data_IF_735478485865
#
_entry.id   IF_735478485865
#
_cell.length_a   1.000
_cell.length_b   1.000
_cell.length_c   1.000
_cell.angle_alpha   90.00
_cell.angle_beta   90.00
_cell.angle_gamma   90.00
#
_symmetry.space_group_name_H-M   'P 1'
#
loop_
_entity.id
_entity.type
_entity.pdbx_description
1 polymer ?
#
# COMPACT_ATOMS: atom_id res chain seq x y z
N UNK A 1 1.33 13.79 -25.91
CA UNK A 1 1.85 15.30 -25.56
C UNK A 1 3.18 15.61 -25.33
N UNK A 2 3.17 17.11 -25.79
CA UNK A 2 4.33 17.78 -26.47
C UNK A 2 5.73 17.55 -25.05
N UNK A 3 4.72 17.60 -23.95
CA UNK A 3 6.18 17.85 -22.62
C UNK A 3 6.79 16.29 -22.96
N UNK A 4 6.01 15.17 -23.33
CA UNK A 4 6.57 13.61 -23.20
C UNK A 4 7.44 13.41 -24.50
N UNK A 5 7.34 14.59 -26.07
CA UNK A 5 8.42 14.05 -26.40
C UNK A 5 9.34 14.75 -26.53
N UNK A 6 9.09 15.70 -25.69
CA UNK A 6 10.70 16.77 -25.08
C UNK A 6 11.48 15.88 -24.14
N UNK A 7 10.87 15.14 -23.32
CA UNK A 7 11.62 14.82 -22.06
C UNK A 7 12.55 13.72 -22.89
N UNK A 8 11.62 12.90 -23.97
CA UNK A 8 12.29 11.67 -24.62
C UNK A 8 13.60 11.96 -25.39
N UNK A 9 13.20 13.40 -25.92
CA UNK A 9 14.55 13.88 -27.11
C UNK A 9 15.73 14.00 -26.14
N UNK A 10 15.18 14.61 -25.13
CA UNK A 10 16.51 14.92 -24.09
C UNK A 10 17.15 13.47 -23.29
N UNK A 11 16.33 12.57 -22.71
CA UNK A 11 16.81 11.52 -22.60
C UNK A 11 17.20 10.40 -23.25
N UNK A 12 17.00 10.45 -25.00
CA UNK A 12 17.58 9.65 -25.98
C UNK A 12 19.07 9.42 -25.73
N UNK A 13 19.78 10.12 -25.48
CA UNK A 13 20.64 10.03 -25.70
C UNK A 13 21.86 10.81 -24.65
N UNK A 14 23.40 10.69 -23.93
CA UNK A 14 24.24 11.58 -23.53
C UNK A 14 24.72 12.97 -24.00
N UNK A 15 24.57 13.12 -25.23
CA UNK A 15 25.02 13.91 -25.48
C UNK A 15 23.65 14.95 -25.87
N UNK A 16 22.55 14.87 -25.92
CA UNK A 16 21.77 15.61 -25.97
C UNK A 16 20.87 15.67 -24.35
N UNK A 17 21.01 15.32 -23.48
CA UNK A 17 20.82 15.53 -22.02
C UNK A 17 21.96 16.26 -21.78
N UNK A 18 23.53 16.32 -21.45
CA UNK A 18 24.42 17.21 -21.84
C UNK A 18 24.38 18.68 -22.48
N UNK A 19 23.37 18.87 -23.93
CA UNK A 19 23.25 20.37 -24.42
C UNK A 19 21.80 20.77 -23.47
N UNK A 20 21.21 19.73 -22.87
CA UNK A 20 19.74 20.18 -21.85
C UNK A 20 20.97 20.46 -20.70
N UNK A 21 21.38 19.67 -19.71
CA UNK A 21 22.17 20.48 -18.76
C UNK A 21 22.77 21.62 -18.97
N UNK A 22 23.22 22.21 -19.91
CA UNK A 22 23.71 23.32 -20.30
C UNK A 22 22.94 24.55 -20.53
N UNK A 23 21.34 24.03 -20.91
CA UNK A 23 20.32 24.96 -20.65
C UNK A 23 20.07 25.38 -19.55
N UNK A 24 19.85 24.63 -18.60
CA UNK A 24 19.67 24.38 -16.54
C UNK A 24 20.90 25.02 -16.26
N UNK A 25 21.68 25.63 -16.52
CA UNK A 25 22.96 26.13 -16.12
C UNK A 25 22.81 27.58 -16.43
N UNK A 26 22.90 27.93 -17.89
CA UNK A 26 21.98 29.28 -17.97
C UNK A 26 21.28 29.58 -17.90
N UNK A 27 19.93 29.06 -17.25
CA UNK A 27 18.49 29.86 -16.89
C UNK A 27 18.65 29.97 -15.36
N UNK A 28 19.71 29.60 -14.99
CA UNK A 28 19.82 29.38 -13.57
C UNK A 28 19.10 28.82 -12.73
N UNK A 29 18.49 27.51 -13.13
CA UNK A 29 17.57 26.98 -12.70
C UNK A 29 18.04 25.93 -10.96
N UNK A 30 17.91 26.49 -9.89
CA UNK A 30 18.56 25.58 -8.94
C UNK A 30 18.51 24.10 -8.77
N UNK A 31 17.95 23.43 -9.63
CA UNK A 31 17.40 22.22 -9.39
C UNK A 31 18.46 21.28 -10.09
N UNK A 32 18.91 20.23 -8.60
CA UNK A 32 19.74 19.61 -9.21
C UNK A 32 19.66 18.17 -9.32
N UNK A 33 17.80 18.09 -9.42
CA UNK A 33 17.15 16.75 -10.22
C UNK A 33 17.25 16.43 -11.93
N UNK A 34 17.41 16.07 -12.87
CA UNK A 34 17.32 15.55 -13.72
C UNK A 34 16.00 15.14 -14.19
N UNK A 35 15.35 15.26 -15.31
CA UNK A 35 14.04 14.82 -15.50
C UNK A 35 14.15 13.17 -16.03
N UNK A 36 13.32 12.34 -16.03
CA UNK A 36 13.13 11.46 -15.78
C UNK A 36 11.98 10.74 -17.16
N UNK A 37 12.74 9.95 -17.79
CA UNK A 37 11.75 9.13 -18.84
C UNK A 37 10.42 8.55 -18.10
N UNK A 38 9.17 8.38 -19.07
CA UNK A 38 8.10 7.60 -18.45
C UNK A 38 8.32 6.35 -19.03
N UNK A 39 7.74 5.62 -18.52
CA UNK A 39 6.97 4.27 -18.56
C UNK A 39 5.82 4.03 -19.23
N UNK A 40 5.71 3.94 -20.46
CA UNK A 40 4.08 4.41 -21.22
C UNK A 40 3.32 3.32 -20.84
N UNK A 41 3.53 2.51 -19.80
CA UNK A 41 2.71 1.48 -19.34
C UNK A 41 2.04 1.38 -18.12
N UNK A 42 2.83 2.81 -17.39
CA UNK A 42 3.05 2.84 -15.98
C UNK A 42 2.77 4.25 -15.69
N UNK A 43 1.60 4.78 -15.12
CA UNK A 43 1.26 5.84 -14.98
C UNK A 43 1.61 6.64 -13.82
N UNK A 44 2.14 6.27 -12.99
CA UNK A 44 3.29 6.49 -11.49
C UNK A 44 4.20 6.99 -12.27
N UNK A 45 4.99 6.69 -13.08
CA UNK A 45 6.21 7.25 -14.06
C UNK A 45 5.95 8.43 -15.08
N UNK A 46 4.36 8.59 -15.39
CA UNK A 46 4.24 9.76 -16.52
C UNK A 46 4.23 10.68 -15.32
N UNK A 47 3.69 10.68 -14.01
CA UNK A 47 3.42 11.64 -13.04
C UNK A 47 4.57 12.06 -12.70
N UNK A 48 5.47 11.43 -12.38
CA UNK A 48 7.03 11.89 -12.05
C UNK A 48 7.75 12.54 -13.00
N UNK A 49 7.45 11.75 -14.16
CA UNK A 49 7.97 12.90 -15.17
C UNK A 49 7.36 14.03 -15.32
N UNK A 50 6.38 14.14 -15.26
CA UNK A 50 5.49 15.13 -15.18
C UNK A 50 5.76 16.80 -13.89
N UNK A 51 5.72 16.28 -13.30
CA UNK A 51 6.74 16.83 -11.83
C UNK A 51 7.56 17.20 -12.00
N UNK A 52 8.72 16.27 -12.38
CA UNK A 52 10.29 17.02 -12.76
C UNK A 52 9.91 17.90 -14.30
N UNK A 53 9.67 17.32 -14.88
CA UNK A 53 9.62 18.60 -16.18
C UNK A 53 9.01 19.61 -16.04
N UNK A 54 7.75 20.01 -15.02
CA UNK A 54 7.61 21.56 -15.31
C UNK A 54 8.46 22.22 -14.52
N UNK A 55 9.73 21.87 -13.46
CA UNK A 55 10.32 22.53 -13.02
C UNK A 55 11.42 23.08 -13.66
N UNK A 56 11.51 22.77 -15.21
CA UNK A 56 12.40 22.83 -16.20
C UNK A 56 11.94 23.89 -17.18
N UNK A 57 10.80 24.29 -17.11
CA UNK A 57 10.38 25.19 -18.10
C UNK A 57 10.85 26.15 -19.19
N UNK A 58 12.12 26.90 -18.43
CA UNK A 58 12.94 27.85 -19.07
C UNK A 58 14.26 27.12 -19.73
N UNK A 59 14.42 25.93 -19.37
CA UNK A 59 15.25 25.56 -20.09
C UNK A 59 14.97 24.03 -21.19
N UNK A 60 13.79 24.15 -21.05
CA UNK A 60 13.18 23.34 -22.37
C UNK A 60 12.79 24.40 -23.52
N UNK A 61 12.48 25.61 -22.84
CA UNK A 61 12.56 26.60 -24.16
C UNK A 61 13.49 27.32 -24.52
N UNK A 62 14.71 27.11 -23.60
CA UNK A 62 16.53 27.35 -24.48
C UNK A 62 16.64 26.56 -25.05
N UNK A 63 16.59 25.30 -24.88
CA UNK A 63 16.94 24.14 -26.12
C UNK A 63 16.12 24.05 -26.90
N UNK A 64 15.02 24.19 -26.91
CA UNK A 64 14.32 23.78 -28.24
C UNK A 64 14.54 25.35 -29.50
N UNK A 65 15.00 26.40 -28.99
CA UNK A 65 15.21 27.12 -29.59
C UNK A 65 16.52 27.08 -30.58
N UNK A 66 17.62 26.77 -29.34
CA UNK A 66 18.83 26.59 -29.82
C UNK A 66 19.11 25.00 -30.75
N UNK A 67 18.96 24.00 -30.46
CA UNK A 67 19.06 22.82 -30.96
C UNK A 67 18.32 22.69 -32.07
N UNK A 68 18.51 23.01 -33.20
CA UNK A 68 17.79 22.93 -34.56
C UNK A 68 17.20 21.25 -34.83
N UNK A 69 18.23 20.21 -33.69
CA UNK A 69 17.93 18.56 -33.86
C UNK A 69 16.56 18.74 -33.20
N UNK A 70 16.38 19.63 -32.15
CA UNK A 70 15.10 19.35 -31.14
C UNK A 70 13.76 20.05 -32.06
N UNK A 71 14.05 21.07 -32.61
CA UNK A 71 12.89 22.01 -33.55
C UNK A 71 12.46 20.64 -34.13
N UNK A 72 13.59 20.07 -35.28
CA UNK A 72 12.99 19.25 -35.88
C UNK A 72 12.29 17.86 -35.21
N UNK A 73 12.60 17.45 -34.66
CA UNK A 73 11.95 16.38 -33.91
C UNK A 73 10.62 16.70 -33.25
N UNK A 74 10.62 17.48 -32.52
CA UNK A 74 9.54 18.05 -32.31
C UNK A 74 8.08 18.58 -33.59
N UNK A 75 8.73 19.07 -34.72
CA UNK A 75 7.81 19.44 -35.63
C UNK A 75 7.01 17.84 -35.51
N UNK A 76 7.08 16.90 -35.78
CA UNK A 76 6.44 15.88 -35.77
C UNK A 76 4.86 16.06 -35.10
N UNK A 77 4.99 16.49 -33.75
CA UNK A 77 4.26 16.77 -32.47
C UNK A 77 3.66 17.82 -32.91
N UNK A 78 3.56 18.69 -33.53
CA UNK A 78 3.19 20.11 -33.86
C UNK A 78 3.35 21.24 -33.21
N UNK A 79 4.91 20.94 -32.64
CA UNK A 79 6.12 22.22 -32.28
C UNK A 79 6.08 21.86 -30.95
N UNK A 80 7.26 22.63 -30.23
CA UNK A 80 7.48 22.51 -28.55
C UNK A 80 6.25 22.88 -28.03
N UNK A 81 6.51 22.34 -26.71
CA UNK A 81 4.96 22.91 -25.91
C UNK A 81 5.36 24.56 -25.63
N UNK A 82 4.01 24.79 -25.57
CA UNK A 82 3.55 25.98 -25.43
C UNK A 82 3.21 26.41 -23.52
N UNK A 83 3.05 27.92 -23.29
CA UNK A 83 2.58 28.54 -21.91
C UNK A 83 1.58 27.88 -21.38
N UNK A 84 0.39 27.44 -22.84
CA UNK A 84 -0.71 26.61 -22.09
C UNK A 84 -0.80 25.06 -22.16
N UNK A 85 0.34 24.76 -23.00
CA UNK A 85 0.97 23.47 -22.55
C UNK A 85 0.75 23.34 -21.25
N UNK A 86 2.06 23.83 -20.92
CA UNK A 86 2.80 23.92 -19.38
C UNK A 86 1.86 24.80 -18.24
N UNK A 87 0.93 25.07 -18.75
CA UNK A 87 -0.44 25.48 -17.94
C UNK A 87 -0.85 24.36 -17.62
N UNK A 88 -1.54 23.81 -18.50
CA UNK A 88 -2.50 22.25 -18.30
C UNK A 88 -1.58 21.85 -17.60
N UNK A 89 -0.19 21.26 -17.28
CA UNK A 89 0.64 20.03 -16.35
C UNK A 89 0.35 20.87 -15.46
N UNK A 90 0.34 22.41 -15.10
CA UNK A 90 0.96 22.84 -13.78
C UNK A 90 -0.81 22.25 -13.22
N UNK A 91 -2.25 22.69 -13.80
CA UNK A 91 -3.44 22.31 -13.36
C UNK A 91 -3.72 20.76 -12.96
N UNK A 92 -3.05 20.24 -13.81
CA UNK A 92 -3.21 18.50 -13.81
C UNK A 92 -2.38 17.89 -12.27
N UNK A 93 -0.93 18.41 -12.39
CA UNK A 93 -0.07 17.62 -11.39
C UNK A 93 -1.24 17.84 -9.67
N UNK A 94 -1.73 18.48 -9.39
CA UNK A 94 -2.56 18.65 -7.42
C UNK A 94 -3.46 17.68 -7.98
N UNK A 95 -3.92 17.93 -9.21
CA UNK A 95 -5.34 16.56 -8.86
C UNK A 95 -4.62 14.73 -9.41
N UNK A 96 -3.11 14.98 -10.26
CA UNK A 96 -2.57 13.73 -9.93
C UNK A 96 -2.00 13.12 -9.09
N UNK A 97 -1.00 13.97 -8.03
CA UNK A 97 -0.54 13.30 -7.05
C UNK A 97 -1.16 12.43 -5.87
N UNK A 98 -2.85 13.02 -5.90
CA UNK A 98 -4.11 11.86 -4.78
C UNK A 98 -3.95 10.72 -4.93
N UNK A 99 -3.83 10.41 -6.48
CA UNK A 99 -3.69 8.98 -7.04
C UNK A 99 -2.18 8.31 -6.46
N UNK A 100 -1.16 9.41 -6.79
CA UNK A 100 -0.35 9.02 -6.76
C UNK A 100 0.23 8.53 -5.71
N UNK A 101 0.07 9.31 -4.07
CA UNK A 101 0.38 9.12 -3.07
C UNK A 101 -0.86 7.74 -2.71
N UNK A 102 -1.36 7.73 -3.10
CA UNK A 102 -2.98 6.52 -2.90
C UNK A 102 -2.29 5.48 -3.32
N UNK A 103 -1.52 5.10 -4.65
CA UNK A 103 -0.77 4.33 -4.88
C UNK A 103 0.16 3.64 -4.08
N UNK A 104 0.87 4.97 -3.84
CA UNK A 104 2.01 4.32 -3.12
C UNK A 104 1.77 3.57 -1.63
N UNK A 105 0.71 3.92 -1.47
CA UNK A 105 0.32 3.74 0.27
C UNK A 105 -0.48 2.08 -0.26
N UNK A 106 -0.95 1.90 -1.31
CA UNK A 106 -1.39 1.01 -1.58
C UNK A 106 -0.23 -0.10 -2.20
N UNK A 107 0.71 0.32 -2.52
CA UNK A 107 1.45 -0.64 -3.04
C UNK A 107 2.40 -0.91 -1.61
N UNK A 108 2.78 -0.60 -0.18
CA UNK A 108 3.38 -0.96 0.82
C UNK A 108 3.34 -2.52 1.23
N UNK A 109 4.48 -3.10 1.85
CA UNK A 109 4.66 -4.34 2.38
C UNK A 109 4.94 -4.40 3.53
N UNK A 110 5.62 -3.42 3.82
CA UNK A 110 5.89 -3.35 5.11
C UNK A 110 4.69 -3.16 6.50
N UNK A 111 3.51 -2.56 6.08
CA UNK A 111 2.54 -2.06 6.40
C UNK A 111 1.48 -2.62 6.58
N UNK A 112 0.39 -2.97 7.14
CA UNK A 112 -1.07 -3.31 6.87
C UNK A 112 -1.64 -2.45 5.89
N UNK A 113 -2.01 -3.08 4.70
CA UNK A 113 -2.44 -2.36 3.57
C UNK A 113 -4.38 -2.78 3.30
N UNK A 114 -4.40 -4.11 3.77
CA UNK A 114 -5.75 -4.22 3.72
C UNK A 114 -7.13 -3.42 4.62
N UNK A 115 -6.32 -2.87 5.57
CA UNK A 115 -7.25 -1.56 6.37
C UNK A 115 -6.86 -0.32 5.84
N UNK A 116 -6.76 -0.22 4.61
CA UNK A 116 -5.99 0.98 4.22
C UNK A 116 -7.29 0.87 2.92
N UNK A 117 -7.26 0.26 2.12
CA UNK A 117 -7.68 0.17 0.69
C UNK A 117 -9.02 0.59 0.44
N UNK A 118 -10.00 0.53 1.09
CA UNK A 118 -11.20 1.47 1.27
C UNK A 118 -11.25 3.22 1.44
N UNK A 119 -10.41 3.44 2.30
CA UNK A 119 -9.86 4.28 2.68
C UNK A 119 -9.52 4.96 1.63
N UNK A 120 -8.64 4.51 0.53
CA UNK A 120 -7.92 5.23 -0.85
C UNK A 120 -9.29 4.93 -1.86
N UNK A 121 -9.43 3.89 -1.85
CA UNK A 121 -10.75 3.99 -3.06
C UNK A 121 -11.56 4.81 -3.41
N UNK A 122 -12.51 4.77 -2.04
CA UNK A 122 -13.81 5.89 -2.04
C UNK A 122 -13.26 7.41 -1.14
N UNK A 123 -11.59 7.84 -0.68
CA UNK A 123 -11.42 8.88 -0.46
C UNK A 123 -10.98 9.59 -2.32
N UNK A 124 -10.53 8.57 -2.91
CA UNK A 124 -9.87 8.51 -4.28
C UNK A 124 -11.39 9.06 -5.57
N UNK A 125 -12.68 8.48 -4.91
CA UNK A 125 -13.37 8.69 -5.61
C UNK A 125 -14.27 10.09 -5.36
N UNK A 126 -14.10 10.08 -3.69
CA UNK A 126 -14.45 11.80 -3.42
C UNK A 126 -13.78 12.82 -4.28
N UNK A 127 -12.24 12.74 -4.11
CA UNK A 127 -12.09 13.53 -5.48
C UNK A 127 -11.64 13.67 -6.22
N UNK A 128 -12.17 12.88 -7.07
CA UNK A 128 -12.65 12.88 -8.26
C UNK A 128 -14.01 13.60 -8.65
N UNK A 129 -14.89 13.16 -7.57
CA UNK A 129 -16.16 14.16 -7.77
C UNK A 129 -15.92 15.33 -7.50
N UNK A 130 -15.36 16.14 -6.43
CA UNK A 130 -15.06 17.36 -6.24
C UNK A 130 -14.39 18.10 -7.15
N UNK A 131 -13.76 17.56 -8.22
CA UNK A 131 -13.41 18.16 -9.46
C UNK A 131 -14.46 17.94 -10.73
N UNK A 132 -15.34 17.26 -10.80
CA UNK A 132 -16.09 16.99 -11.64
C UNK A 132 -16.65 18.59 -11.80
N UNK A 133 -16.75 19.44 -11.15
CA UNK A 133 -17.35 20.86 -11.24
C UNK A 133 -16.00 22.06 -11.24
N UNK A 134 -14.86 21.66 -11.25
CA UNK A 134 -13.92 22.49 -11.63
C UNK A 134 -13.76 23.83 -12.59
N UNK A 135 -13.10 24.72 -12.18
CA UNK A 135 -13.46 25.92 -12.99
C UNK A 135 -12.32 25.59 -14.74
N UNK A 136 -11.34 24.65 -14.41
CA UNK A 136 -10.65 24.14 -15.25
C UNK A 136 -10.99 23.24 -16.12
N UNK A 137 -11.02 23.61 -17.39
CA UNK A 137 -12.14 22.59 -18.25
C UNK A 137 -11.65 21.03 -18.60
N UNK A 138 -10.02 21.41 -18.74
CA UNK A 138 -8.95 20.08 -18.78
C UNK A 138 -9.70 19.24 -17.63
N UNK A 139 -9.48 19.66 -16.21
CA UNK A 139 -9.59 19.12 -15.18
C UNK A 139 -10.64 18.43 -14.76
N UNK A 140 -11.61 19.32 -14.93
CA UNK A 140 -13.19 18.85 -15.41
C UNK A 140 -13.70 17.76 -16.16
N UNK A 141 -12.88 17.61 -17.25
CA UNK A 141 -13.27 16.70 -18.67
C UNK A 141 -12.53 15.37 -17.88
N UNK A 142 -11.06 15.66 -17.67
CA UNK A 142 -10.30 14.38 -16.86
C UNK A 142 -11.38 14.19 -15.94
N UNK A 143 -11.65 14.94 -14.68
CA UNK A 143 -12.50 14.30 -13.62
C UNK A 143 -13.39 13.17 -14.34
N UNK A 144 -14.26 13.79 -15.19
CA UNK A 144 -15.36 13.45 -15.48
C UNK A 144 -15.04 11.67 -16.47
N UNK A 145 -14.58 11.62 -17.44
CA UNK A 145 -13.38 10.63 -17.72
C UNK A 145 -13.44 9.79 -16.38
N UNK A 146 -12.34 9.80 -16.03
CA UNK A 146 -12.01 8.79 -14.50
C UNK A 146 -13.06 8.66 -13.74
N UNK A 147 -14.26 9.37 -13.64
CA UNK A 147 -15.75 8.93 -13.04
C UNK A 147 -16.08 7.85 -13.38
N UNK A 148 -16.06 8.42 -14.48
CA UNK A 148 -16.51 6.91 -15.88
C UNK A 148 -15.85 5.90 -15.65
N UNK A 149 -14.57 5.75 -15.24
CA UNK A 149 -13.45 4.88 -15.22
C UNK A 149 -14.06 4.11 -13.81
N UNK A 150 -13.99 4.79 -13.00
CA UNK A 150 -13.77 4.34 -11.53
C UNK A 150 -15.53 3.49 -11.63
N UNK A 151 -16.42 3.90 -11.98
CA UNK A 151 -17.87 3.29 -11.98
C UNK A 151 -18.44 2.01 -12.91
N UNK A 152 -17.09 2.19 -14.08
CA UNK A 152 -17.16 0.83 -14.45
C UNK A 152 -16.36 0.25 -13.45
N UNK A 153 -15.30 -0.05 -12.81
CA UNK A 153 -14.78 -1.08 -11.70
C UNK A 153 -15.80 -1.25 -10.31
N UNK A 154 -16.39 0.17 -9.81
CA UNK A 154 -16.31 -0.13 -8.65
C UNK A 154 -18.28 0.62 -8.49
N UNK A 155 -18.93 0.64 -9.49
CA UNK A 155 -20.09 1.04 -9.95
C UNK A 155 -21.15 0.23 -9.52
N UNK A 156 -20.61 -1.31 -9.54
CA UNK A 156 -21.47 -2.51 -9.75
C UNK A 156 -21.34 -3.41 -8.18
N UNK A 157 -21.93 -2.87 -7.00
CA UNK A 157 -22.02 -3.28 -5.87
C UNK A 157 -22.17 -5.03 -5.50
N UNK A 158 -22.50 -6.07 -6.79
CA UNK A 158 -22.85 -7.15 -6.93
C UNK A 158 -21.17 -8.01 -6.93
N UNK A 159 -20.33 -6.73 -7.75
CA UNK A 159 -19.07 -8.07 -7.66
C UNK A 159 -18.11 -7.17 -6.57
N UNK A 160 -18.59 -6.37 -6.08
CA UNK A 160 -17.49 -5.63 -4.83
C UNK A 160 -16.94 -6.84 -3.59
N UNK A 161 -15.83 -6.96 -3.74
CA UNK A 161 -14.98 -8.00 -2.86
C UNK A 161 -15.46 -7.18 -1.52
N UNK A 162 -16.06 -7.86 -0.43
CA UNK A 162 -16.38 -7.16 0.56
C UNK A 162 -15.52 -7.59 1.39
N UNK A 163 -13.96 -8.74 1.35
CA UNK A 163 -13.23 -8.29 2.45
C UNK A 163 -12.45 -6.83 2.60
N UNK A 164 -12.20 -6.42 1.63
CA UNK A 164 -12.07 -4.88 1.59
C UNK A 164 -12.20 -3.84 2.80
N UNK A 165 -13.78 -4.04 2.95
CA UNK A 165 -14.51 -3.35 4.33
C UNK A 165 -14.02 -4.10 5.51
N UNK A 166 -13.96 -5.69 5.53
CA UNK A 166 -13.75 -6.75 6.60
C UNK A 166 -12.29 -6.24 7.21
N UNK A 167 -11.42 -5.88 6.06
CA UNK A 167 -10.21 -5.38 6.61
C UNK A 167 -10.57 -3.69 7.40
N UNK A 168 -11.25 -2.70 7.44
CA UNK A 168 -11.50 -1.74 7.79
C UNK A 168 -12.19 -2.34 9.21
N UNK A 169 -12.82 -2.78 8.93
CA UNK A 169 -13.77 -2.73 10.42
C UNK A 169 -12.79 -3.58 11.26
N UNK A 170 -11.71 -4.31 11.00
CA UNK A 170 -10.92 -4.92 11.73
C UNK A 170 -9.42 -3.91 11.85
N UNK A 171 -9.78 -2.62 11.86
CA UNK A 171 -8.89 -1.48 12.59
C UNK A 171 -9.73 -1.18 13.53
N UNK A 172 -9.11 -0.77 14.67
CA UNK A 172 -9.81 -0.57 16.26
C UNK A 172 -10.66 0.88 15.85
N UNK A 173 -9.54 1.85 14.83
CA UNK A 173 -9.72 3.57 14.42
C UNK A 173 -11.55 3.47 13.43
N UNK A 174 -11.51 2.41 13.11
CA UNK A 174 -12.56 2.34 11.49
C UNK A 174 -13.56 1.00 12.27
N UNK A 175 -14.72 1.17 12.89
CA UNK A 175 -15.67 0.13 12.72
C UNK A 175 -16.83 -0.26 11.83
N UNK A 176 -17.57 -1.14 12.45
CA UNK A 176 -18.77 -0.97 10.98
C UNK A 176 -19.74 -0.16 10.79
N UNK A 177 -19.95 1.09 11.92
CA UNK A 177 -20.33 2.46 11.50
C UNK A 177 -19.88 3.41 10.25
N UNK A 178 -18.22 3.44 10.44
CA UNK A 178 -17.65 3.94 9.41
C UNK A 178 -17.48 3.42 8.03
N UNK A 179 -17.77 2.21 8.31
CA UNK A 179 -17.88 1.50 6.15
C UNK A 179 -19.20 1.74 6.00
N UNK A 180 -20.48 1.26 7.12
CA UNK A 180 -21.59 1.73 6.43
C UNK A 180 -22.18 3.43 6.45
N UNK A 181 -21.18 4.29 6.65
CA UNK A 181 -21.03 6.12 6.29
C UNK A 181 -20.70 5.98 4.81
N UNK A 182 -19.53 5.24 4.73
CA UNK A 182 -18.45 5.07 3.66
C UNK A 182 -19.48 4.78 2.07
N UNK A 183 -20.25 3.53 2.51
CA UNK A 183 -21.04 2.98 1.79
C UNK A 183 -22.44 3.51 1.36
N UNK A 184 -23.02 4.30 1.98
CA UNK A 184 -24.10 5.42 2.47
C UNK A 184 -23.95 6.49 1.32
N UNK A 185 -22.43 7.09 1.55
CA UNK A 185 -22.16 8.12 0.69
C UNK A 185 -21.65 7.57 -0.43
N UNK A 186 -21.04 6.57 -1.10
CA UNK A 186 -20.69 6.47 -2.22
C UNK A 186 -21.53 6.36 -2.92
N UNK A 187 -22.92 5.42 -2.44
CA UNK A 187 -23.79 4.28 -3.62
C UNK A 187 -25.66 5.47 -3.08
N UNK A 188 -26.35 5.40 -4.40
CA UNK A 188 -27.62 5.16 -3.78
C UNK A 188 -28.06 4.16 -3.09
N UNK A 189 -29.30 4.87 -2.06
CA UNK A 189 -30.01 3.69 -0.85
C UNK A 189 -30.19 2.65 -1.19
N UNK A 190 -30.66 1.97 -2.31
CA UNK A 190 -31.00 0.99 -2.73
C UNK A 190 -29.64 -0.41 -2.67
N UNK A 191 -28.33 0.30 -3.43
CA UNK A 191 -27.50 -0.22 -3.75
C UNK A 191 -26.29 0.03 -2.36
N UNK A 192 -26.48 0.58 -1.78
CA UNK A 192 -26.30 1.01 -0.44
C UNK A 192 -26.69 0.11 1.06
N UNK A 193 -27.93 -0.19 0.79
CA UNK A 193 -28.51 -1.03 2.41
C UNK A 193 -28.31 -2.35 2.00
N UNK A 194 -28.36 -2.98 0.05
CA UNK A 194 -27.94 -4.24 -0.15
C UNK A 194 -26.11 -4.35 0.17
N UNK A 195 -25.68 -3.60 0.13
CA UNK A 195 -23.76 -3.54 0.42
C UNK A 195 -23.82 -3.81 1.42
N UNK A 196 -24.30 -3.14 2.35
CA UNK A 196 -24.05 -2.93 3.95
C UNK A 196 -24.91 -4.28 4.25
N UNK A 197 -25.61 -5.00 4.01
CA UNK A 197 -26.22 -6.09 4.59
C UNK A 197 -24.71 -7.28 3.96
N UNK A 198 -24.68 -7.39 3.01
CA UNK A 198 -23.44 -8.25 2.38
C UNK A 198 -22.58 -8.15 3.27
N UNK A 199 -22.15 -6.92 3.70
CA UNK A 199 -20.81 -6.94 4.50
C UNK A 199 -21.21 -7.52 6.01
N UNK A 200 -22.00 -7.28 6.74
CA UNK A 200 -22.62 -7.98 7.40
C UNK A 200 -22.63 -9.17 8.03
N UNK A 201 -23.33 -9.72 6.67
CA UNK A 201 -23.67 -11.44 6.71
C UNK A 201 -22.21 -12.04 6.13
N UNK A 202 -21.18 -11.12 5.43
CA UNK A 202 -19.48 -11.89 4.94
C UNK A 202 -19.06 -11.56 6.73
N UNK A 203 -19.19 -10.59 7.28
CA UNK A 203 -18.58 -10.47 8.62
C UNK A 203 -18.82 -11.66 9.76
N UNK A 204 -19.90 -11.45 9.63
CA UNK A 204 -20.98 -12.64 10.69
C UNK A 204 -20.15 -13.95 10.63
N UNK A 205 -20.64 -14.51 9.22
CA UNK A 205 -19.79 -15.73 8.79
C UNK A 205 -18.56 -16.29 8.86
N UNK A 206 -17.56 -15.08 8.59
CA UNK A 206 -16.05 -14.88 9.16
C UNK A 206 -16.05 -15.58 10.58
N UNK A 207 -16.64 -14.83 11.14
CA UNK A 207 -16.40 -14.48 12.75
C UNK A 207 -17.12 -16.72 13.13
N UNK A 208 -18.51 -16.79 12.73
CA UNK A 208 -18.45 -17.94 12.96
C UNK A 208 -17.61 -18.92 12.16
N UNK A 209 -17.10 -18.95 11.10
CA UNK A 209 -15.92 -20.16 10.56
C UNK A 209 -14.60 -20.21 11.90
N UNK A 210 -13.99 -18.79 11.90
CA UNK A 210 -13.24 -18.95 12.92
C UNK A 210 -13.41 -19.28 14.36
N UNK A 211 -14.86 -18.60 14.88
CA UNK A 211 -15.45 -19.34 15.93
C UNK A 211 -15.39 -21.02 16.44
N UNK A 212 -16.10 -21.48 14.92
CA UNK A 212 -16.12 -22.87 14.76
C UNK A 212 -14.57 -23.33 14.66
N UNK A 213 -13.91 -23.30 14.50
CA UNK A 213 -12.24 -23.55 14.29
C UNK A 213 -11.62 -24.07 15.48
N UNK A 214 -11.96 -23.20 16.39
CA UNK A 214 -11.58 -23.27 17.96
C UNK A 214 -11.47 -24.59 18.75
N UNK A 215 -10.26 -24.77 18.94
CA UNK A 215 -10.21 -26.18 19.98
C UNK A 215 -11.38 -25.52 21.11
N UNK A 216 -12.49 -26.57 21.30
CA UNK A 216 -12.95 -26.30 22.58
C UNK A 216 -11.66 -26.29 23.87
N UNK A 217 -11.71 -25.55 24.14
CA UNK A 217 -10.55 -25.07 25.33
C UNK A 217 -11.30 -25.87 26.22
N UNK A 218 -10.74 -27.16 26.85
CA UNK A 218 -11.15 -27.92 28.24
C UNK A 218 -11.22 -27.34 29.57
N UNK A 219 -11.57 -26.24 29.39
CA UNK A 219 -12.80 -25.68 30.63
C UNK A 219 -13.99 -26.73 31.01
N UNK A 220 -13.81 -27.80 32.06
CA UNK A 220 -14.51 -27.91 32.76
C UNK A 220 -15.93 -26.88 32.74
N UNK A 221 -16.55 -26.98 31.76
CA UNK A 221 -17.87 -27.20 31.84
C UNK A 221 -18.85 -28.16 33.02
N UNK A 222 -18.67 -27.72 34.06
CA UNK A 222 -19.57 -28.86 34.79
C UNK A 222 -21.05 -27.89 34.43
N UNK A 223 -21.50 -28.86 33.33
CA UNK A 223 -22.72 -28.83 33.45
C UNK A 223 -23.10 -29.28 34.65
N UNK A 224 -23.57 -28.77 35.65
CA UNK A 224 -24.68 -28.28 36.29
C UNK A 224 -25.83 -28.11 36.00
N UNK A 225 -26.48 -29.21 35.17
CA UNK A 225 -27.75 -29.17 35.39
C UNK A 225 -28.61 -29.20 35.75
N UNK A 226 -29.28 -28.26 35.92
CA UNK A 226 -30.50 -27.27 36.97
C UNK A 226 -31.51 -28.70 37.34
N UNK A 227 -30.94 -29.80 38.29
CA UNK A 227 -31.79 -30.09 38.81
C UNK A 227 -32.42 -29.54 39.80
N UNK A 228 -33.54 -28.82 40.48
CA UNK A 228 -34.63 -28.15 40.91
C UNK A 228 -34.28 -29.20 42.23
N UNK A 229 -32.99 -29.24 43.65
CA UNK A 229 -33.27 -29.54 44.62
C UNK A 229 -33.84 -28.70 45.77
N UNK A 230 -35.25 -29.36 46.10
CA UNK A 230 -35.72 -29.41 47.17
C UNK A 230 -34.98 -29.44 48.53
N UNK A 231 -33.74 -28.91 49.20
CA UNK A 231 -33.74 -29.14 50.45
C UNK A 231 -34.31 -28.88 51.58
N UNK A 232 -35.06 -29.17 52.00
CA UNK A 232 -35.57 -29.62 53.20
C UNK A 232 -34.19 -29.96 53.64
N UNK A 233 -34.51 -29.04 54.76
CA UNK A 233 -32.95 -29.21 56.19
C UNK A 233 -33.04 -30.21 57.22
N UNK A 234 -32.32 -31.72 56.71
CA UNK A 234 -32.28 -32.92 57.60
C UNK A 234 -30.62 -32.63 57.64
N UNK A 235 -30.20 -32.94 59.19
CA UNK A 235 -29.23 -32.57 60.02
C UNK A 235 -28.74 -33.92 60.07
N UNK A 236 -27.59 -34.48 59.35
CA UNK A 236 -26.87 -36.28 59.92
C UNK A 236 -25.78 -35.66 59.59
N UNK A 237 -24.28 -35.68 60.19
CA UNK A 237 -23.13 -36.55 60.12
C UNK A 237 -22.03 -35.75 59.62
N UNK A 238 -20.81 -35.96 60.41
CA UNK A 238 -19.63 -35.24 59.72
C UNK A 238 -18.68 -35.32 59.09
N UNK A 239 -17.33 -34.58 59.37
CA UNK A 239 -16.18 -35.24 58.18
C UNK A 239 -16.17 -34.67 56.65
N UNK A 240 -15.65 -33.45 56.01
CA UNK A 240 -14.53 -33.19 56.47
C UNK A 240 -14.30 -31.98 55.78
N UNK A 241 -13.77 -30.43 55.96
CA UNK A 241 -12.89 -29.66 55.88
C UNK A 241 -12.86 -28.91 54.73
N UNK A 242 -13.54 -29.33 53.76
CA UNK A 242 -13.56 -28.06 52.57
C UNK A 242 -13.50 -26.75 52.85
N UNK A 243 -12.44 -25.96 52.66
CA UNK A 243 -12.41 -24.59 52.85
C UNK A 243 -13.41 -24.08 51.62
N UNK A 244 -14.90 -23.27 52.29
CA UNK A 244 -16.03 -22.61 51.71
C UNK A 244 -15.03 -21.81 51.42
N UNK A 245 -14.48 -21.49 49.59
CA UNK A 245 -14.64 -20.06 49.08
C UNK A 245 -15.48 -19.12 49.41
N UNK A 246 -15.82 -18.24 50.68
CA UNK A 246 -16.11 -17.49 50.56
C UNK A 246 -16.21 -16.42 50.13
N UNK A 247 -15.31 -16.18 48.91
CA UNK A 247 -15.44 -15.39 47.86
C UNK A 247 -16.59 -16.08 46.38
N UNK A 248 -16.30 -17.30 46.43
CA UNK A 248 -17.29 -17.56 45.32
C UNK A 248 -18.97 -17.73 45.99
N UNK A 249 -18.94 -17.55 47.28
CA UNK A 249 -19.94 -17.89 48.10
C UNK A 249 -21.03 -16.27 47.76
N UNK A 250 -19.71 -15.19 48.14
CA UNK A 250 -20.73 -13.87 47.78
C UNK A 250 -20.98 -13.17 46.48
N UNK A 251 -20.20 -14.02 45.71
CA UNK A 251 -20.19 -13.66 44.08
C UNK A 251 -21.50 -14.25 44.01
N UNK A 252 -21.70 -15.52 44.12
CA UNK A 252 -23.00 -15.99 43.85
C UNK A 252 -24.27 -15.92 44.00
N UNK A 253 -24.36 -15.13 45.56
CA UNK A 253 -25.67 -14.39 46.13
C UNK A 253 -25.61 -12.90 45.85
N UNK A 254 -24.13 -12.08 44.85
CA UNK A 254 -24.57 -10.97 44.11
C UNK A 254 -24.95 -10.98 43.07
N UNK A 255 -25.01 -11.96 42.39
CA UNK A 255 -25.46 -12.23 40.87
C UNK A 255 -27.08 -12.57 41.16
N UNK A 256 -27.16 -13.38 42.38
CA UNK A 256 -28.78 -13.70 42.54
C UNK A 256 -29.22 -12.61 42.63
N UNK A 257 -28.80 -11.84 43.45
CA UNK A 257 -29.68 -10.80 44.41
C UNK A 257 -29.97 -9.08 43.62
N UNK A 258 -28.76 -9.29 42.68
CA UNK A 258 -28.95 -8.11 41.74
C UNK A 258 -29.30 -8.56 40.22
N UNK A 259 -29.30 -9.39 39.98
CA UNK A 259 -29.63 -9.91 38.47
C UNK A 259 -28.18 -9.73 37.55
N UNK A 260 -27.22 -8.93 38.20
CA UNK A 260 -25.82 -9.10 37.69
C UNK A 260 -24.93 -9.77 37.22
N UNK A 261 -25.48 -10.65 36.18
CA UNK A 261 -24.94 -11.55 35.45
C UNK A 261 -23.07 -11.25 35.28
N UNK A 262 -21.83 -11.53 36.23
CA UNK A 262 -19.85 -11.33 35.50
C UNK A 262 -20.02 -11.59 34.26
N UNK A 263 -21.39 -12.35 33.63
CA UNK A 263 -21.07 -12.84 31.75
C UNK A 263 -21.75 -11.63 31.60
N UNK A 264 -21.53 -10.70 30.87
CA UNK A 264 -22.01 -9.86 30.18
C UNK A 264 -23.10 -10.02 29.12
N UNK A 265 -24.09 -10.17 29.16
CA UNK A 265 -25.45 -10.56 28.58
C UNK A 265 -25.23 -10.84 27.08
N UNK A 266 -25.01 -12.15 27.10
CA UNK A 266 -25.07 -13.25 25.85
C UNK A 266 -24.38 -12.69 24.08
N UNK A 267 -23.50 -11.44 24.39
CA UNK A 267 -23.08 -11.03 23.47
C UNK A 267 -21.53 -11.43 22.82
N UNK A 268 -21.63 -12.14 21.90
CA UNK A 268 -20.44 -12.53 21.04
C UNK A 268 -19.46 -11.56 21.29
N UNK A 269 -18.11 -12.49 20.84
CA UNK A 269 -17.00 -10.88 20.85
C UNK A 269 -16.75 -10.37 19.89
N UNK A 270 -17.44 -10.54 18.62
CA UNK A 270 -17.52 -9.51 17.68
C UNK A 270 -18.65 -7.83 17.66
N UNK A 271 -19.45 -8.38 18.52
CA UNK A 271 -20.23 -7.20 19.01
C UNK A 271 -19.98 -6.74 19.97
N UNK A 272 -19.16 -7.33 20.86
CA UNK A 272 -18.41 -6.45 21.83
C UNK A 272 -17.61 -5.47 21.44
N UNK A 273 -16.80 -5.92 19.80
CA UNK A 273 -15.84 -5.29 19.32
C UNK A 273 -16.60 -4.07 18.81
N UNK A 274 -17.54 -4.67 17.85
CA UNK A 274 -17.90 -3.25 17.27
C UNK A 274 -19.13 -1.98 18.07
N UNK A 275 -19.68 -2.78 19.13
CA UNK A 275 -19.94 -1.41 19.89
C UNK A 275 -19.08 -0.63 21.00
N UNK A 276 -17.87 -0.81 21.21
CA UNK A 276 -17.09 -0.42 21.78
C UNK A 276 -16.59 1.38 20.96
N UNK A 277 -16.17 2.45 22.12
CA UNK A 277 -15.41 3.27 20.95
C UNK A 277 -14.17 3.02 20.20
N UNK A 278 -14.06 3.74 18.93
CA UNK A 278 -12.91 3.99 18.46
C UNK A 278 -11.83 4.08 19.18
N UNK A 279 -10.24 3.62 18.80
CA UNK A 279 -9.63 4.39 19.01
C UNK A 279 -8.85 5.33 18.34
N UNK A 280 -8.04 6.06 18.97
CA UNK A 280 -8.11 7.73 18.72
C UNK A 280 -7.05 7.87 17.34
N UNK A 281 -7.20 8.36 16.27
CA UNK A 281 -5.87 8.48 15.45
C UNK A 281 -4.73 8.91 15.92
N UNK A 282 -3.65 8.32 16.08
CA UNK A 282 -2.90 8.71 16.13
C UNK A 282 -1.72 8.13 15.26
N UNK A 283 -0.55 8.80 15.19
CA UNK A 283 0.47 8.41 14.36
C UNK A 283 1.47 7.10 14.26
N UNK A 284 1.31 7.24 15.79
CA UNK A 284 2.20 5.50 16.14
C UNK A 284 1.41 4.59 16.36
N UNK A 285 0.16 4.23 15.81
CA UNK A 285 -0.82 3.10 15.95
C UNK A 285 -0.14 2.12 15.25
N UNK A 286 0.02 1.13 15.79
CA UNK A 286 0.03 -0.20 15.33
C UNK A 286 -1.19 -1.36 14.99
N UNK A 287 -1.60 -1.36 13.78
CA UNK A 287 -2.90 -2.40 14.02
C UNK A 287 -2.49 -3.50 14.43
N UNK A 288 -1.65 -4.21 13.79
CA UNK A 288 -1.04 -5.65 14.13
C UNK A 288 -0.49 -5.68 15.55
N UNK A 289 -0.28 -4.70 16.71
CA UNK A 289 0.33 -4.60 17.83
C UNK A 289 -1.33 -4.73 18.66
N UNK A 290 -1.75 -3.49 18.29
CA UNK A 290 -2.90 -3.73 18.82
C UNK A 290 -3.87 -4.68 18.41
N UNK A 291 -3.83 -5.77 18.34
CA UNK A 291 -4.50 -6.69 17.86
C UNK A 291 -3.78 -8.07 18.93
N UNK A 292 -2.64 -7.72 18.61
CA UNK A 292 -1.81 -8.91 19.51
C UNK A 292 -1.99 -8.39 20.92
N UNK A 293 -1.92 -7.06 21.44
CA UNK A 293 -2.04 -6.94 23.04
C UNK A 293 -3.93 -6.95 23.13
N UNK A 294 -4.58 -7.19 22.37
CA UNK A 294 -6.28 -7.86 22.71
C UNK A 294 -6.37 -8.71 22.34
N UNK A 295 -5.51 -9.87 21.96
CA UNK A 295 -5.65 -11.26 21.94
C UNK A 295 -6.30 -11.80 23.14
N UNK A 296 -6.23 -11.31 24.34
CA UNK A 296 -6.57 -12.43 25.76
C UNK A 296 -8.36 -11.57 25.35
N UNK A 297 -8.65 -10.69 25.25
CA UNK A 297 -10.06 -10.46 25.10
C UNK A 297 -10.92 -10.62 23.92
N UNK A 298 -10.21 -10.67 22.87
CA UNK A 298 -10.71 -11.27 21.79
C UNK A 298 -9.64 -12.26 20.84
N UNK A 299 -10.29 -13.35 21.35
CA UNK A 299 -9.61 -14.83 21.34
C UNK A 299 -9.90 -15.10 19.57
N UNK A 300 -10.65 -15.09 19.38
CA UNK A 300 -11.67 -15.28 17.80
C UNK A 300 -11.39 -14.19 16.61
N UNK A 301 -11.75 -12.93 17.07
CA UNK A 301 -11.24 -12.02 16.15
C UNK A 301 -9.66 -11.37 16.06
N UNK A 302 -8.84 -11.62 17.12
CA UNK A 302 -7.75 -11.65 17.16
C UNK A 302 -7.10 -12.49 15.54
N UNK A 303 -6.97 -14.07 15.75
CA UNK A 303 -6.91 -14.87 14.68
C UNK A 303 -7.44 -14.19 13.61
N UNK A 304 -9.07 -13.98 12.77
CA UNK A 304 -9.52 -13.36 12.07
C UNK A 304 -8.89 -12.08 11.22
N UNK A 305 -8.40 -11.41 12.21
CA UNK A 305 -7.49 -9.88 11.87
C UNK A 305 -6.56 -10.35 11.58
N UNK A 306 -5.46 -11.43 12.10
CA UNK A 306 -4.04 -11.36 11.87
C UNK A 306 -4.24 -12.19 10.13
N UNK A 307 -5.50 -13.01 10.10
CA UNK A 307 -5.35 -13.27 8.55
C UNK A 307 -5.86 -12.49 7.74
N UNK A 308 -7.25 -11.69 7.81
CA UNK A 308 -7.09 -10.88 6.72
C UNK A 308 -6.56 -9.65 6.39
N UNK A 309 -5.78 -9.18 8.02
CA UNK A 309 -4.43 -8.43 7.93
C UNK A 309 -3.59 -8.45 6.73
N UNK A 310 -3.20 -9.78 7.21
CA UNK A 310 -1.94 -9.92 6.34
C UNK A 310 -2.02 -10.32 4.67
N UNK A 311 -3.66 -9.80 3.64
CA UNK A 311 -3.25 -9.84 2.92
C UNK A 311 -3.25 -8.43 2.26
N UNK A 312 -2.25 -8.72 1.50
CA UNK A 312 -1.58 -7.50 0.48
C UNK A 312 -2.92 -7.33 -0.30
N UNK A 313 -3.24 -5.73 -0.31
CA UNK A 313 -4.13 -5.43 -1.48
C UNK A 313 -3.97 -5.36 -3.09
N UNK A 314 -1.86 -5.01 -2.79
CA UNK A 314 -1.24 -5.01 -4.39
C UNK A 314 -0.47 -5.87 -4.59
N UNK A 315 -0.54 -6.45 -5.64
CA UNK A 315 0.25 -7.34 -6.64
C UNK A 315 1.91 -6.66 -6.75
N UNK A 316 1.76 -5.11 -6.87
CA UNK A 316 2.73 -4.51 -6.93
C UNK A 316 4.27 -4.72 -6.19
N UNK A 317 3.73 -5.05 -4.65
CA UNK A 317 4.62 -5.23 -3.38
C UNK A 317 5.62 -6.53 -4.21
N UNK A 318 5.34 -7.38 -4.57
CA UNK A 318 5.63 -8.83 -5.47
C UNK A 318 6.37 -8.66 -6.42
N UNK A 319 5.97 -7.67 -7.53
CA UNK A 319 6.60 -6.85 -8.54
C UNK A 319 7.35 -6.18 -8.54
N UNK A 320 7.69 -5.41 -7.29
CA UNK A 320 9.03 -4.72 -6.49
C UNK A 320 9.93 -5.62 -5.68
N UNK A 321 9.59 -6.52 -5.55
CA UNK A 321 10.76 -7.79 -5.18
C UNK A 321 10.93 -8.66 -6.37
N UNK A 322 9.81 -8.67 -7.46
CA UNK A 322 10.96 -9.20 -8.91
C UNK A 322 11.50 -8.45 -9.40
N UNK A 323 11.73 -6.93 -9.53
CA UNK A 323 12.64 -5.87 -9.75
C UNK A 323 13.75 -5.63 -9.27
N UNK A 324 13.68 -6.04 -7.86
CA UNK A 324 15.38 -6.51 -6.83
C UNK A 324 15.50 -7.79 -7.61
N UNK A 325 14.81 -8.95 -7.97
CA UNK A 325 15.13 -9.79 -8.88
C UNK A 325 16.27 -9.83 -10.30
N UNK A 326 15.84 -8.77 -10.30
CA UNK A 326 16.94 -8.06 -11.55
C UNK A 326 18.19 -8.47 -11.44
N UNK A 327 18.34 -8.43 -10.09
CA UNK A 327 20.32 -8.18 -9.67
C UNK A 327 20.41 -10.01 -9.19
N UNK A 328 19.41 -10.88 -9.05
CA UNK A 328 19.64 -12.13 -9.39
C UNK A 328 19.74 -12.64 -10.88
N UNK A 329 18.93 -12.34 -11.46
CA UNK A 329 18.13 -12.25 -12.92
C UNK A 329 18.68 -11.33 -13.59
N UNK A 330 19.92 -11.09 -13.74
CA UNK A 330 20.49 -10.13 -14.85
C UNK A 330 20.60 -10.76 -15.97
N UNK A 331 20.98 -10.19 -17.32
CA UNK A 331 21.26 -10.40 -18.61
C UNK A 331 22.68 -11.33 -18.13
N UNK A 332 23.75 -11.46 -17.71
CA UNK A 332 24.38 -11.85 -17.83
C UNK A 332 24.33 -13.36 -16.44
N UNK A 333 23.11 -13.60 -15.84
CA UNK A 333 22.94 -14.80 -14.75
C UNK A 333 21.74 -15.53 -15.00
N UNK A 334 21.41 -15.74 -16.77
CA UNK A 334 20.10 -16.45 -17.16
C UNK A 334 20.48 -17.94 -16.93
N UNK A 335 21.19 -18.67 -16.56
CA UNK A 335 21.53 -19.77 -16.05
C UNK A 335 21.60 -20.68 -15.38
N UNK A 336 20.52 -19.58 -14.37
CA UNK A 336 20.11 -20.38 -13.04
C UNK A 336 18.31 -20.99 -13.40
N UNK A 337 18.35 -22.12 -12.60
CA UNK A 337 17.66 -23.22 -12.11
C UNK A 337 16.43 -22.18 -11.50
N UNK A 338 15.40 -22.38 -11.99
CA UNK A 338 13.86 -22.08 -10.82
C UNK A 338 14.02 -22.28 -9.88
N UNK A 339 14.72 -22.99 -8.97
CA UNK A 339 14.80 -23.19 -7.52
C UNK A 339 15.86 -22.72 -6.93
N UNK A 340 16.89 -22.31 -7.86
CA UNK A 340 18.26 -21.70 -7.27
C UNK A 340 17.71 -20.48 -7.57
N UNK A 341 16.92 -19.32 -8.46
CA UNK A 341 16.64 -18.18 -8.25
C UNK A 341 15.56 -18.04 -7.08
N UNK A 342 14.24 -19.05 -6.87
CA UNK A 342 13.23 -18.93 -5.47
C UNK A 342 14.52 -19.00 -4.28
N UNK A 343 15.23 -20.22 -4.07
CA UNK A 343 16.19 -20.36 -3.16
C UNK A 343 16.84 -18.52 -2.61
N UNK A 344 17.38 -17.95 -3.72
CA UNK A 344 18.01 -16.82 -3.90
C UNK A 344 17.17 -15.24 -3.44
N UNK A 345 16.00 -15.65 -4.06
CA UNK A 345 14.84 -14.63 -3.29
C UNK A 345 14.68 -14.12 -2.29
N UNK A 346 13.68 -15.76 -1.91
CA UNK A 346 13.77 -15.86 -0.57
C UNK A 346 14.86 -16.11 0.68
N UNK A 347 15.82 -16.43 0.49
CA UNK A 347 16.66 -16.02 1.44
C UNK A 347 17.48 -14.62 1.48
N UNK A 348 17.55 -13.35 0.54
CA UNK A 348 17.82 -12.25 0.59
C UNK A 348 16.69 -11.64 1.24
N UNK A 349 15.44 -11.74 0.95
CA UNK A 349 14.38 -11.58 1.87
C UNK A 349 14.44 -11.57 3.28
N UNK A 350 14.18 -13.06 3.70
CA UNK A 350 14.92 -13.43 4.97
C UNK A 350 16.24 -12.79 5.71
N UNK A 351 17.08 -12.33 4.93
CA UNK A 351 18.62 -11.74 5.38
C UNK A 351 18.61 -10.19 5.44
N UNK A 352 17.06 -9.78 4.70
CA UNK A 352 17.10 -8.36 4.87
C UNK A 352 16.42 -7.71 6.81
N UNK A 353 17.58 -7.29 7.63
CA UNK A 353 17.73 -7.11 8.77
C UNK A 353 16.75 -5.78 9.07
N UNK A 354 16.97 -5.09 7.84
CA UNK A 354 16.11 -3.82 7.83
C UNK A 354 14.36 -3.89 7.25
N UNK A 355 13.62 -3.24 7.83
CA UNK A 355 12.48 -3.39 7.35
C UNK A 355 12.28 -1.87 6.38
N UNK A 356 13.49 -1.40 5.71
CA UNK A 356 13.03 -0.46 4.78
C UNK A 356 12.40 -0.85 3.10
N UNK A 357 11.22 -0.22 2.70
CA UNK A 357 10.58 -0.45 1.77
C UNK A 357 11.26 -0.21 0.44
N UNK A 358 11.58 -1.25 -0.30
CA UNK A 358 11.89 -1.13 -1.88
C UNK A 358 10.99 -0.48 -2.23
N UNK A 359 11.29 0.88 -2.64
CA UNK A 359 10.82 2.08 -3.51
C UNK A 359 11.63 1.58 -4.72
N UNK A 360 10.63 1.07 -5.64
CA UNK A 360 11.62 0.66 -7.24
C UNK A 360 11.86 2.03 -7.83
N UNK A 361 11.61 2.80 -7.12
CA UNK A 361 11.59 4.23 -8.38
C UNK A 361 12.22 4.96 -7.89
N UNK A 362 12.82 5.20 -6.35
CA UNK A 362 14.08 5.66 -5.92
C UNK A 362 14.95 4.57 -5.90
N UNK A 363 15.34 3.46 -5.84
CA UNK A 363 16.24 2.29 -6.32
C UNK A 363 16.11 2.67 -7.79
N UNK A 364 15.82 3.11 -8.85
CA UNK A 364 15.85 3.14 -10.48
C UNK A 364 16.87 4.64 -10.32
N UNK A 365 16.57 5.53 -9.77
CA UNK A 365 17.18 6.86 -9.35
C UNK A 365 18.64 6.27 -8.97
N UNK A 366 18.43 6.16 -7.85
CA UNK A 366 19.89 5.29 -7.01
C UNK A 366 20.93 4.30 -8.01
N UNK A 367 20.00 3.93 -9.03
CA UNK A 367 21.34 3.02 -9.91
C UNK A 367 21.37 3.73 -10.79
N UNK A 368 20.69 5.03 -11.50
CA UNK A 368 21.33 5.65 -12.54
C UNK A 368 22.72 6.46 -11.84
N UNK A 369 22.58 6.89 -10.78
CA UNK A 369 23.70 7.92 -9.99
C UNK A 369 24.47 7.42 -9.90
N UNK A 370 24.49 5.98 -8.67
CA UNK A 370 25.69 5.10 -9.12
C UNK A 370 26.43 4.54 -10.65
N UNK A 371 25.53 4.58 -11.92
CA UNK A 371 25.94 4.32 -12.97
C UNK A 371 26.50 5.56 -13.65
N UNK A 372 26.21 6.76 -13.36
CA UNK A 372 26.90 8.28 -13.21
C UNK A 372 27.98 8.02 -12.56
N UNK A 373 28.23 7.78 -11.53
CA UNK A 373 29.17 7.73 -10.64
C UNK A 373 30.50 6.92 -11.00
N UNK A 374 30.26 5.55 -11.32
CA UNK A 374 31.03 4.21 -12.07
C UNK A 374 31.63 5.03 -12.98
N UNK A 375 30.91 5.87 -14.05
CA UNK A 375 31.48 6.43 -15.25
C UNK A 375 32.69 7.92 -15.43
N UNK A 376 32.58 8.46 -14.01
CA UNK A 376 33.49 9.15 -13.38
C UNK A 376 35.05 8.72 -13.07
N UNK A 377 34.72 7.71 -12.69
CA UNK A 377 35.73 6.69 -11.88
C UNK A 377 36.22 5.98 -13.08
N UNK A 378 35.98 6.36 -14.50
CA UNK A 378 37.00 5.30 -15.42
C UNK A 378 37.91 7.11 -16.11
N UNK A 379 39.38 7.19 -15.61
CA UNK A 379 39.63 7.73 -16.35
C UNK A 379 41.48 7.19 -15.84
N UNK A 380 42.53 7.48 -16.87
CA UNK A 380 43.80 6.89 -17.19
C UNK A 380 44.08 5.31 -16.44
N UNK A 381 44.16 4.53 -18.00
CA UNK A 381 45.19 3.59 -17.31
C UNK A 381 46.64 3.87 -18.45
N UNK A 382 47.47 3.48 -17.58
CA UNK A 382 48.66 4.23 -18.27
C UNK A 382 49.47 3.45 -19.24
N UNK A 383 49.58 4.25 -20.61
CA UNK A 383 49.97 3.32 -21.71
C UNK A 383 51.30 2.75 -21.37
N UNK A 384 51.13 1.38 -21.15
CA UNK A 384 52.21 0.47 -21.17
C UNK A 384 53.05 0.13 -22.83
N UNK A 385 53.98 1.06 -22.66
CA UNK A 385 55.06 1.00 -23.86
C UNK A 385 56.43 -0.27 -23.01
N UNK A 386 55.84 -1.20 -24.05
CA UNK A 386 56.34 -2.44 -24.13
C UNK A 386 57.81 -2.46 -24.69
N UNK A 387 58.76 -1.81 -24.19
CA UNK A 387 60.35 -1.97 -24.71
C UNK A 387 61.04 -3.47 -24.67
N UNK A 388 61.34 -3.57 -26.43
CA UNK A 388 61.65 -4.73 -26.83
C UNK A 388 63.46 -5.10 -26.54
N UNK A 389 63.24 -6.49 -25.52
CA UNK A 389 64.96 -6.36 -25.34
C UNK A 389 64.56 -7.99 -25.09
N UNK A 390 65.26 -8.99 -26.04
CA UNK A 390 66.29 -9.95 -25.70
C UNK A 390 65.23 -11.45 -25.93
N UNK A 391 65.12 -11.54 -27.17
CA UNK A 391 64.94 -13.32 -27.86
C UNK A 391 66.13 -13.12 -28.66
N UNK A 392 67.57 -13.88 -27.95
CA UNK A 392 68.45 -14.76 -28.57
C UNK A 392 69.58 -15.18 -27.88
N UNK A 393 69.11 -16.74 -28.62
CA UNK A 393 70.21 -18.01 -27.78
C UNK A 393 69.35 -19.18 -28.16
N UNK A 394 69.00 -19.08 -29.55
CA UNK A 394 69.15 -20.42 -30.51
C UNK A 394 70.36 -20.23 -31.20
N UNK A 395 71.38 -21.08 -30.54
CA UNK A 395 72.57 -21.38 -31.43
C UNK A 395 73.09 -20.08 -33.04
N UNK A 396 74.25 -19.93 -32.51
CA UNK A 396 75.38 -19.70 -33.49
C UNK A 396 75.72 -18.10 -33.21
#
# INVERSE_FOLDING_TARGET
>A
MKVRALVRFVRSSPARLQKFKACIEEEKEDNKNLVTLDVETRWNSTFLMLESAIKFKKAFASLYMKDSSCFKELRKFGGGPKEDDWKRVGSFLPFLIVFYDATLRLSGSLYVTSNTYAHEIYGTRLMISNNIGSEDDGVRKMAAQMMSKYDKYYGNVDNTNVLVFVGVILDSRHKLSYVDWIVRDSYDETKATFLCLKIKVVLQSLFDLYASSMPLSKTKATSSSTSIFSSTFTQSGPQTGGKIDVQQLMTSKYERDTGCSLISVNKNELEKYLEEACEPHVSSFEILQWWKDHAKRYLILHKMAKDVLAIPISTIASESTFSTGGRVLDSFRTSLTPKMVEALVCTQDRLRTSRSPLMVEENLLALKELEEGMKELTLEQPEIIIDETINTLDDF
#
